data_IF_968872959172
#
_entry.id   IF_968872959172
#
_cell.length_a   1.000
_cell.length_b   1.000
_cell.length_c   1.000
_cell.angle_alpha   90.00
_cell.angle_beta   90.00
_cell.angle_gamma   90.00
#
_symmetry.space_group_name_H-M   'P 1'
#
loop_
_entity.id
_entity.type
_entity.pdbx_description
1 polymer ?
#
# COMPACT_ATOMS: atom_id res chain seq x y z
N UNK A 1 -51.24 -54.61 89.58
CA UNK A 1 -49.59 -55.15 89.78
C UNK A 1 -49.32 -54.92 88.34
N UNK A 2 -48.54 -53.91 88.21
CA UNK A 2 -48.44 -53.44 86.26
C UNK A 2 -47.76 -54.81 85.67
N UNK A 3 -48.80 -54.88 84.23
CA UNK A 3 -48.09 -55.91 83.72
C UNK A 3 -47.27 -55.95 82.30
N UNK A 4 -46.58 -56.97 81.99
CA UNK A 4 -45.01 -56.74 81.39
C UNK A 4 -45.74 -56.11 79.66
N UNK A 5 -46.68 -56.12 79.44
CA UNK A 5 -47.14 -54.94 78.50
C UNK A 5 -46.99 -53.69 78.81
N UNK A 6 -47.55 -53.57 80.12
CA UNK A 6 -47.15 -52.02 80.07
C UNK A 6 -45.71 -51.33 79.80
N UNK A 7 -44.77 -52.09 80.81
CA UNK A 7 -43.21 -51.97 80.49
C UNK A 7 -42.75 -52.24 78.88
N UNK A 8 -43.56 -52.75 78.30
CA UNK A 8 -43.32 -53.39 76.65
C UNK A 8 -43.55 -52.18 75.54
N UNK A 9 -44.94 -51.35 76.46
CA UNK A 9 -45.02 -50.22 75.65
C UNK A 9 -44.58 -48.74 75.80
N UNK A 10 -43.98 -48.87 77.40
CA UNK A 10 -42.69 -47.88 77.60
C UNK A 10 -41.82 -48.04 77.13
N UNK A 11 -40.66 -49.17 76.84
CA UNK A 11 -39.85 -49.26 76.47
C UNK A 11 -39.99 -49.03 74.73
N UNK A 12 -40.91 -49.12 74.49
CA UNK A 12 -41.15 -48.93 72.54
C UNK A 12 -41.50 -47.46 72.65
N UNK A 13 -41.77 -46.55 73.15
CA UNK A 13 -42.06 -45.43 73.05
C UNK A 13 -40.69 -44.70 73.37
N UNK A 14 -40.06 -45.27 74.59
CA UNK A 14 -38.51 -44.60 74.78
C UNK A 14 -37.52 -45.22 73.79
N UNK A 15 -37.59 -46.38 72.91
CA UNK A 15 -37.03 -46.25 71.69
C UNK A 15 -37.58 -45.92 70.45
N UNK A 16 -38.38 -45.71 70.16
CA UNK A 16 -39.06 -44.66 69.13
C UNK A 16 -38.53 -43.23 69.16
N UNK A 17 -38.69 -42.67 70.41
CA UNK A 17 -38.10 -41.32 70.67
C UNK A 17 -36.56 -41.14 70.64
N UNK A 18 -35.86 -41.89 71.33
CA UNK A 18 -34.27 -42.08 70.67
C UNK A 18 -34.22 -42.15 69.11
N UNK A 19 -34.36 -43.06 68.48
CA UNK A 19 -34.86 -43.27 67.04
C UNK A 19 -35.43 -41.72 66.26
N UNK A 20 -36.12 -41.38 66.84
CA UNK A 20 -36.58 -39.88 65.89
C UNK A 20 -36.04 -38.95 66.30
N UNK A 21 -34.85 -38.55 67.70
CA UNK A 21 -34.51 -38.05 68.23
C UNK A 21 -32.86 -37.85 66.96
N UNK A 22 -32.61 -39.01 66.82
CA UNK A 22 -31.42 -39.07 65.93
C UNK A 22 -31.57 -39.08 64.81
N UNK A 23 -32.69 -39.89 64.06
CA UNK A 23 -33.19 -39.84 62.77
C UNK A 23 -33.43 -38.47 62.34
N UNK A 24 -34.32 -37.51 62.82
CA UNK A 24 -34.25 -36.18 62.52
C UNK A 24 -33.46 -34.72 61.95
N UNK A 25 -32.61 -35.44 62.89
CA UNK A 25 -31.56 -34.56 62.64
C UNK A 25 -30.49 -34.54 61.36
N UNK A 26 -30.61 -36.50 61.03
CA UNK A 26 -29.70 -36.96 59.64
C UNK A 26 -30.78 -36.35 58.65
N UNK A 27 -31.89 -36.23 58.82
CA UNK A 27 -33.05 -35.84 57.91
C UNK A 27 -32.95 -34.84 57.13
N UNK A 28 -33.06 -34.10 58.14
CA UNK A 28 -33.30 -32.62 58.18
C UNK A 28 -31.64 -32.01 56.97
N UNK A 29 -30.46 -32.43 57.47
CA UNK A 29 -28.96 -32.00 57.58
C UNK A 29 -28.95 -32.74 55.96
N UNK A 30 -29.48 -33.79 55.44
CA UNK A 30 -29.26 -34.26 54.42
C UNK A 30 -30.31 -33.30 53.28
N UNK A 31 -31.18 -33.02 53.32
CA UNK A 31 -32.40 -32.18 53.11
C UNK A 31 -31.73 -30.80 52.84
N UNK A 32 -30.94 -29.95 54.16
CA UNK A 32 -30.09 -28.92 53.55
C UNK A 32 -29.29 -29.24 53.07
N UNK A 33 -28.10 -30.34 52.93
CA UNK A 33 -27.31 -30.27 52.07
C UNK A 33 -27.48 -30.71 50.67
N UNK A 34 -28.58 -30.82 50.61
CA UNK A 34 -29.30 -30.71 48.78
C UNK A 34 -30.04 -29.89 48.61
N UNK A 35 -30.39 -28.55 49.02
CA UNK A 35 -30.84 -27.70 48.72
C UNK A 35 -29.68 -27.11 48.61
N UNK A 36 -28.25 -26.64 49.55
CA UNK A 36 -27.56 -25.98 49.29
C UNK A 36 -26.41 -26.43 47.92
N UNK A 37 -26.77 -27.82 47.77
CA UNK A 37 -26.10 -28.04 46.47
C UNK A 37 -26.87 -27.75 44.97
N UNK A 38 -27.88 -27.65 45.18
CA UNK A 38 -29.07 -27.34 44.02
C UNK A 38 -28.76 -25.63 44.29
N UNK A 39 -29.11 -24.82 45.06
CA UNK A 39 -28.93 -23.29 45.18
C UNK A 39 -27.63 -23.30 44.17
N UNK A 40 -25.79 -23.96 44.66
CA UNK A 40 -24.56 -23.58 44.14
C UNK A 40 -24.97 -24.10 42.73
N UNK A 41 -25.60 -25.21 42.44
CA UNK A 41 -25.66 -25.42 40.61
C UNK A 41 -26.67 -24.39 39.85
N UNK A 42 -27.39 -23.87 40.47
CA UNK A 42 -28.16 -22.95 39.96
C UNK A 42 -27.57 -21.82 39.85
N UNK A 43 -27.06 -21.20 41.06
CA UNK A 43 -25.80 -19.95 40.66
C UNK A 43 -24.91 -20.19 40.20
N UNK A 44 -23.80 -21.11 39.82
CA UNK A 44 -22.87 -21.45 38.73
C UNK A 44 -23.81 -21.57 37.47
N UNK A 45 -24.85 -21.94 37.25
CA UNK A 45 -25.57 -22.15 35.84
C UNK A 45 -26.14 -20.67 35.12
N UNK A 46 -26.02 -19.94 36.58
CA UNK A 46 -26.61 -18.37 35.61
C UNK A 46 -25.30 -17.74 35.64
N UNK A 47 -24.19 -17.77 36.64
CA UNK A 47 -22.97 -17.32 36.21
C UNK A 47 -22.25 -18.04 34.77
N UNK A 48 -22.34 -18.79 34.50
CA UNK A 48 -22.13 -19.21 32.92
C UNK A 48 -22.85 -18.88 32.03
N UNK A 49 -24.14 -18.87 31.72
CA UNK A 49 -25.17 -18.28 31.35
C UNK A 49 -25.01 -17.06 31.14
N UNK A 50 -24.65 -16.12 32.15
CA UNK A 50 -24.26 -14.61 32.02
C UNK A 50 -22.76 -14.13 31.38
N UNK A 51 -21.56 -15.18 32.02
CA UNK A 51 -20.22 -15.07 31.08
C UNK A 51 -20.93 -15.43 29.15
N UNK A 52 -21.21 -16.26 29.02
CA UNK A 52 -21.44 -16.68 27.22
C UNK A 52 -22.04 -15.55 27.11
N UNK A 53 -23.37 -14.93 27.84
CA UNK A 53 -23.69 -13.82 27.43
C UNK A 53 -22.67 -13.14 26.63
N UNK A 54 -22.03 -12.15 27.73
CA UNK A 54 -20.83 -11.78 27.80
C UNK A 54 -20.08 -11.37 26.61
N UNK A 55 -19.53 -12.71 26.53
CA UNK A 55 -18.73 -13.14 25.39
C UNK A 55 -19.23 -13.17 24.14
N UNK A 56 -20.76 -13.76 24.21
CA UNK A 56 -21.11 -13.71 22.87
C UNK A 56 -21.05 -12.14 22.32
N UNK A 57 -21.52 -11.46 23.35
CA UNK A 57 -21.57 -9.74 23.01
C UNK A 57 -20.68 -9.50 22.50
N UNK A 58 -19.51 -9.85 22.79
CA UNK A 58 -17.58 -9.34 22.64
C UNK A 58 -17.28 -8.91 21.48
N UNK A 59 -17.83 -10.88 21.38
CA UNK A 59 -17.86 -11.63 20.13
C UNK A 59 -18.36 -10.60 18.77
N UNK A 60 -19.05 -10.26 18.70
CA UNK A 60 -20.26 -10.07 18.13
C UNK A 60 -19.84 -8.49 17.79
N UNK A 61 -19.45 -8.14 18.83
CA UNK A 61 -19.01 -6.29 18.52
C UNK A 61 -17.61 -6.37 17.83
N UNK A 62 -16.69 -7.39 18.35
CA UNK A 62 -15.40 -7.35 17.56
C UNK A 62 -15.73 -7.94 16.30
N UNK A 63 -16.60 -9.14 15.55
CA UNK A 63 -16.82 -9.46 14.15
C UNK A 63 -17.33 -8.22 13.54
N UNK A 64 -18.28 -7.28 13.93
CA UNK A 64 -18.86 -6.35 13.37
C UNK A 64 -17.78 -4.86 13.05
N UNK A 65 -16.60 -4.65 14.10
CA UNK A 65 -15.59 -4.00 13.78
C UNK A 65 -14.69 -4.38 12.88
N UNK A 66 -14.18 -5.57 12.89
CA UNK A 66 -13.69 -6.33 11.64
C UNK A 66 -13.92 -6.07 10.57
N UNK A 67 -15.89 -6.68 10.26
CA UNK A 67 -16.22 -6.43 8.98
C UNK A 67 -15.49 -4.94 8.84
N UNK A 68 -16.41 -3.72 9.67
CA UNK A 68 -16.19 -2.84 9.35
C UNK A 68 -15.08 -1.69 8.70
N UNK A 69 -13.63 -2.60 9.65
CA UNK A 69 -12.53 -2.11 9.44
C UNK A 69 -11.63 -2.78 8.14
N UNK A 70 -12.71 -4.03 7.51
CA UNK A 70 -11.97 -4.65 6.00
C UNK A 70 -12.91 -3.85 5.08
N UNK A 71 -14.15 -3.24 5.21
CA UNK A 71 -14.73 -2.33 4.57
C UNK A 71 -13.93 -1.16 4.09
N UNK A 72 -13.46 -0.39 5.49
CA UNK A 72 -12.62 0.95 5.27
C UNK A 72 -11.14 0.18 4.46
N UNK A 73 -10.98 -0.77 5.01
CA UNK A 73 -9.43 -1.52 4.40
C UNK A 73 -9.54 -1.20 2.50
N UNK A 74 -11.13 -2.07 1.91
CA UNK A 74 -10.88 -2.11 0.76
C UNK A 74 -11.58 -0.61 -0.25
N UNK A 75 -12.01 0.04 0.90
CA UNK A 75 -12.25 1.56 0.16
C UNK A 75 -11.22 2.39 0.40
N UNK A 76 -10.61 2.49 0.98
CA UNK A 76 -8.86 3.10 1.08
C UNK A 76 -7.75 2.65 -0.03
N UNK A 77 -8.00 1.18 -0.17
CA UNK A 77 -7.37 0.57 -1.32
C UNK A 77 -8.08 0.96 -2.98
N UNK A 78 -9.06 1.17 -2.81
CA UNK A 78 -9.46 1.77 -3.87
C UNK A 78 -9.53 3.43 -4.56
N UNK A 79 -9.58 3.96 -3.76
CA UNK A 79 -8.91 5.09 -3.11
C UNK A 79 -7.70 5.79 -3.91
N UNK A 80 -7.13 4.66 -2.98
CA UNK A 80 -5.49 4.83 -3.10
C UNK A 80 -5.13 4.52 -4.48
N UNK A 81 -5.55 3.68 -5.20
CA UNK A 81 -5.69 2.97 -6.41
C UNK A 81 -5.76 4.10 -7.47
N UNK A 82 -7.19 4.91 -7.64
CA UNK A 82 -7.71 5.53 -8.45
C UNK A 82 -6.63 7.03 -8.12
N UNK A 83 -6.06 7.13 -6.88
CA UNK A 83 -4.83 8.49 -6.90
C UNK A 83 -3.62 8.21 -7.52
N UNK A 84 -3.22 6.67 -7.42
CA UNK A 84 -2.40 6.42 -8.43
C UNK A 84 -2.33 6.38 -9.50
N UNK A 85 -3.40 5.96 -10.17
CA UNK A 85 -3.75 5.50 -11.82
C UNK A 85 -3.49 7.08 -12.33
N UNK A 86 -4.18 8.04 -11.40
CA UNK A 86 -4.44 9.45 -12.07
C UNK A 86 -3.02 10.11 -12.19
N UNK A 87 -2.44 9.58 -11.09
CA UNK A 87 -1.22 11.03 -11.15
C UNK A 87 -0.25 10.29 -11.96
N UNK A 88 0.02 8.51 -12.19
CA UNK A 88 0.75 7.78 -13.31
C UNK A 88 0.41 8.19 -14.87
N UNK A 89 -1.04 8.53 -15.23
CA UNK A 89 -1.78 9.54 -16.17
C UNK A 89 -1.01 10.74 -16.58
N UNK A 90 -1.17 11.35 -15.38
CA UNK A 90 -0.21 13.08 -15.21
C UNK A 90 0.73 12.86 -15.75
N UNK A 91 1.65 11.79 -15.09
CA UNK A 91 2.87 12.12 -15.22
C UNK A 91 3.91 11.51 -16.38
N UNK A 92 2.85 10.47 -16.91
CA UNK A 92 2.96 9.84 -18.57
C UNK A 92 3.11 10.69 -19.79
N UNK A 93 1.83 11.84 -19.33
CA UNK A 93 1.52 12.77 -20.12
C UNK A 93 2.53 13.81 -20.15
N UNK A 94 3.32 14.28 -19.07
CA UNK A 94 4.33 15.25 -18.99
C UNK A 94 5.36 14.53 -19.81
N UNK A 95 5.87 13.13 -19.42
CA UNK A 95 6.93 12.46 -20.09
C UNK A 95 6.99 12.44 -21.47
N UNK A 96 5.43 12.44 -22.36
CA UNK A 96 5.43 12.32 -23.59
C UNK A 96 5.28 13.54 -23.95
N UNK A 97 5.08 14.71 -23.59
CA UNK A 97 5.25 15.91 -23.82
C UNK A 97 6.59 16.67 -24.41
N UNK A 98 7.14 16.56 -22.86
CA UNK A 98 8.63 16.75 -23.05
C UNK A 98 9.87 15.61 -24.11
N UNK A 99 9.03 14.79 -24.09
CA UNK A 99 10.16 13.74 -25.16
C UNK A 99 9.09 14.15 -26.55
N UNK A 100 8.35 14.78 -27.15
CA UNK A 100 7.89 15.22 -28.49
C UNK A 100 8.74 16.45 -28.07
N UNK A 101 8.74 17.45 -27.27
CA UNK A 101 9.04 18.02 -27.45
C UNK A 101 11.00 18.27 -27.98
N UNK A 102 11.39 17.37 -26.84
CA UNK A 102 12.77 17.05 -26.78
C UNK A 102 13.39 16.37 -28.69
N UNK A 103 12.22 15.60 -29.49
CA UNK A 103 12.54 15.23 -30.70
C UNK A 103 12.09 16.40 -31.68
N UNK A 104 11.11 17.10 -31.52
CA UNK A 104 11.51 18.05 -32.72
C UNK A 104 12.50 19.09 -32.16
N UNK A 105 13.21 19.13 -31.02
CA UNK A 105 14.84 19.99 -30.54
C UNK A 105 15.12 19.70 -31.48
N UNK A 106 15.54 18.50 -31.22
CA UNK A 106 16.43 17.38 -32.40
C UNK A 106 16.15 17.10 -33.97
N UNK A 107 15.18 17.46 -34.28
CA UNK A 107 14.92 17.54 -35.69
C UNK A 107 15.02 18.75 -36.39
N UNK A 108 14.76 19.93 -35.52
CA UNK A 108 15.09 21.59 -35.97
C UNK A 108 16.79 21.44 -36.16
N UNK A 109 17.19 20.61 -35.08
CA UNK A 109 19.00 20.86 -34.99
C UNK A 109 19.59 20.19 -36.28
N UNK A 110 18.89 19.04 -36.25
CA UNK A 110 19.21 18.19 -37.48
C UNK A 110 19.35 18.63 -39.30
N UNK A 111 17.93 19.29 -39.00
CA UNK A 111 17.84 20.54 -40.49
C UNK A 111 18.48 21.58 -40.40
N UNK A 112 19.33 22.36 -39.38
CA UNK A 112 19.77 23.69 -39.17
C UNK A 112 21.19 23.17 -39.69
N UNK A 113 21.78 21.51 -39.71
CA UNK A 113 23.26 21.18 -39.70
C UNK A 113 23.02 20.61 -41.30
N UNK A 114 21.68 20.40 -41.66
CA UNK A 114 21.66 20.03 -43.20
C UNK A 114 22.01 21.35 -44.09
N UNK A 115 21.42 21.92 -44.10
CA UNK A 115 21.29 23.57 -44.41
C UNK A 115 23.06 24.21 -44.52
N UNK A 116 23.56 24.23 -43.77
CA UNK A 116 24.82 23.98 -43.24
C UNK A 116 25.69 23.62 -44.23
N UNK A 117 25.88 22.25 -44.33
CA UNK A 117 26.38 20.95 -44.99
C UNK A 117 25.97 21.56 -46.30
N UNK A 118 24.71 21.74 -46.76
CA UNK A 118 24.42 22.00 -48.29
C UNK A 118 25.06 23.53 -48.58
N UNK A 119 25.47 24.60 -47.48
CA UNK A 119 26.50 25.73 -47.83
C UNK A 119 27.13 25.62 -48.00
N UNK A 120 27.96 24.45 -47.67
CA UNK A 120 29.39 24.15 -47.24
C UNK A 120 29.69 23.34 -48.94
N UNK A 121 28.70 22.39 -49.13
CA UNK A 121 28.63 21.99 -50.41
C UNK A 121 28.90 22.87 -51.91
N UNK A 122 28.16 24.23 -51.84
CA UNK A 122 27.48 24.91 -52.86
C UNK A 122 29.35 25.76 -52.11
N UNK A 123 29.47 26.12 -51.35
CA UNK A 123 30.86 26.92 -51.83
C UNK A 123 32.29 26.30 -52.30
N UNK A 124 32.47 25.20 -51.96
CA UNK A 124 33.04 24.33 -51.94
C UNK A 124 33.14 24.02 -53.77
N UNK A 125 32.20 23.61 -54.12
CA UNK A 125 31.56 23.79 -55.84
C UNK A 125 32.00 25.12 -56.03
N UNK A 126 31.40 26.06 -56.18
CA UNK A 126 31.82 27.65 -56.19
C UNK A 126 33.56 27.99 -56.69
N UNK A 127 34.36 27.66 -55.38
CA UNK A 127 35.42 27.31 -55.09
C UNK A 127 36.36 27.08 -55.88
N UNK A 128 35.94 25.50 -56.61
CA UNK A 128 36.27 24.57 -57.56
C UNK A 128 35.97 25.52 -58.69
N UNK A 129 35.01 25.69 -59.51
CA UNK A 129 34.50 26.32 -60.57
C UNK A 129 35.63 27.46 -60.77
N UNK A 130 35.42 28.41 -60.05
CA UNK A 130 36.34 29.72 -59.68
C UNK A 130 38.01 29.38 -59.96
N UNK A 131 38.35 28.17 -59.27
CA UNK A 131 40.41 27.52 -59.25
C UNK A 131 40.06 26.96 -60.56
N UNK A 132 39.20 26.29 -61.48
CA UNK A 132 39.14 25.57 -62.95
C UNK A 132 39.21 27.43 -63.98
N UNK A 133 38.47 28.17 -63.38
CA UNK A 133 38.15 29.28 -64.38
C UNK A 133 39.28 29.93 -64.51
N UNK A 134 40.18 30.39 -63.60
CA UNK A 134 41.23 30.90 -62.90
C UNK A 134 42.70 30.31 -63.67
N UNK A 135 42.74 29.10 -63.66
CA UNK A 135 43.72 28.44 -64.06
C UNK A 135 42.75 28.36 -65.65
N UNK A 136 42.22 28.30 -66.41
CA UNK A 136 42.26 28.09 -67.76
C UNK A 136 42.33 30.05 -68.59
N UNK A 137 41.82 30.55 -67.20
CA UNK A 137 42.24 32.02 -67.88
C UNK A 137 43.79 32.41 -67.96
N UNK A 138 44.48 32.29 -66.30
CA UNK A 138 45.98 32.14 -66.46
C UNK A 138 46.68 32.28 -67.34
N UNK A 139 47.53 32.47 -68.44
CA UNK A 139 48.54 32.87 -69.54
C UNK A 139 49.54 33.25 -68.58
N UNK A 140 50.75 32.83 -69.40
CA UNK A 140 52.26 33.33 -68.17
C UNK A 140 52.27 34.85 -67.93
N UNK A 141 51.75 35.53 -69.05
CA UNK A 141 51.71 37.03 -68.74
C UNK A 141 50.95 37.78 -67.55
N UNK A 142 49.52 37.17 -67.71
CA UNK A 142 48.58 37.15 -66.44
C UNK A 142 49.12 36.95 -65.11
N UNK A 143 49.81 35.87 -65.23
CA UNK A 143 50.53 35.31 -63.88
C UNK A 143 51.24 36.03 -63.27
N UNK A 144 52.11 36.60 -64.35
CA UNK A 144 53.46 37.81 -63.72
C UNK A 144 52.78 38.95 -62.98
N UNK A 145 51.54 39.45 -63.57
CA UNK A 145 51.12 40.76 -62.80
C UNK A 145 50.58 40.47 -61.61
N UNK A 146 49.76 39.27 -61.06
CA UNK A 146 49.14 39.06 -59.96
C UNK A 146 49.88 38.63 -58.81
N UNK A 147 51.33 38.05 -58.90
CA UNK A 147 52.54 38.19 -58.63
C UNK A 147 53.55 39.22 -58.29
N UNK A 148 53.31 40.53 -59.02
CA UNK A 148 53.97 41.29 -59.12
C UNK A 148 52.89 42.72 -58.32
N UNK A 149 51.81 42.25 -58.12
CA UNK A 149 50.16 43.07 -57.78
C UNK A 149 50.48 42.42 -56.35
N UNK A 150 50.57 40.97 -56.07
CA UNK A 150 50.49 40.59 -54.50
C UNK A 150 51.76 41.08 -53.69
N UNK A 151 53.25 40.82 -54.30
CA UNK A 151 54.33 41.47 -53.80
C UNK A 151 54.30 43.03 -53.33
N UNK A 152 53.82 43.87 -54.44
CA UNK A 152 53.04 45.33 -53.95
C UNK A 152 52.56 45.41 -52.63
N UNK A 153 51.09 44.87 -52.99
CA UNK A 153 50.12 44.47 -51.79
C UNK A 153 51.05 44.28 -50.14
N UNK A 154 51.48 43.14 -50.86
CA UNK A 154 52.25 42.62 -48.90
C UNK A 154 53.22 43.70 -48.53
N UNK A 155 54.22 44.35 -49.85
CA UNK A 155 54.95 45.75 -49.40
C UNK A 155 53.96 46.67 -48.90
N UNK A 156 52.97 47.16 -48.97
CA UNK A 156 52.44 47.94 -48.40
C UNK A 156 51.44 47.59 -47.39
N UNK A 157 51.29 46.50 -46.76
CA UNK A 157 51.11 46.11 -45.32
C UNK A 157 52.10 45.63 -44.64
N UNK A 158 53.44 45.86 -44.78
CA UNK A 158 54.72 45.49 -43.87
C UNK A 158 55.26 46.73 -43.71
N UNK A 159 54.83 47.92 -44.39
CA UNK A 159 55.62 49.27 -44.11
C UNK A 159 54.30 49.63 -43.56
#
# INVERSE_FOLDING_TARGET
>A
MFDASFWVAVAFVAFVGILVRFAYGRIIGALDARAARIENEIEEARRLREEARQLLAGYQRRHRDAVKEADEIVEQAKADAERMAAQAAADLEAEIRRRTELAHAKIARAEAQVIEDVRDMAVDAAVRAAGRLVRERLGEEQAGKIVDDAISELGRKIH
#
